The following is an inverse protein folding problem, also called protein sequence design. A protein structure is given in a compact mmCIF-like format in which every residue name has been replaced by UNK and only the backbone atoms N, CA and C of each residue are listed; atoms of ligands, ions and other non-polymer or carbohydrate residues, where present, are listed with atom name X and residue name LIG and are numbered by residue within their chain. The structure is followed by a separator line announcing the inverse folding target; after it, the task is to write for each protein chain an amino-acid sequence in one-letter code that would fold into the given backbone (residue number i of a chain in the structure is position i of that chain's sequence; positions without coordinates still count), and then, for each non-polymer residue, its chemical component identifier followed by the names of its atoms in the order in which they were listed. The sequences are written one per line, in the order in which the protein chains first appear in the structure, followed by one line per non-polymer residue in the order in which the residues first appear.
data_IF_157627871335
#
_entry.id   IF_157627871335
#
_cell.length_a   1.000
_cell.length_b   1.000
_cell.length_c   1.000
_cell.angle_alpha   90.00
_cell.angle_beta   90.00
_cell.angle_gamma   90.00
#
_symmetry.space_group_name_H-M   'P 1'
#
loop_
_entity.id
_entity.type
_entity.pdbx_description
1 polymer ?
#
# COMPACT_ATOMS: atom_id res chain seq x y z
N UNK A 1 -6.30 -15.84 -23.20
CA UNK A 1 -6.14 -14.78 -22.28
C UNK A 1 -4.82 -14.15 -22.01
N UNK A 2 -4.41 -13.05 -22.08
CA UNK A 2 -3.14 -12.83 -20.78
C UNK A 2 -3.14 -11.79 -20.18
N UNK A 3 -2.57 -11.88 -18.62
CA UNK A 3 -2.98 -10.67 -17.93
C UNK A 3 -1.34 -10.53 -17.86
N UNK A 4 -1.03 -9.13 -17.54
CA UNK A 4 0.66 -8.44 -17.35
C UNK A 4 0.24 -7.31 -16.23
N UNK A 5 1.24 -7.82 -15.33
CA UNK A 5 1.56 -6.17 -14.63
C UNK A 5 2.87 -5.84 -14.32
N UNK A 6 3.25 -4.46 -14.54
CA UNK A 6 4.36 -3.99 -14.16
C UNK A 6 4.25 -2.99 -13.77
N UNK A 7 5.83 -2.07 -13.67
CA UNK A 7 6.20 -0.86 -13.06
C UNK A 7 5.33 0.16 -13.56
N UNK A 8 5.06 1.47 -13.06
CA UNK A 8 4.48 2.55 -14.20
C UNK A 8 6.12 2.84 -14.72
N UNK A 9 5.97 3.43 -16.03
CA UNK A 9 6.84 4.10 -17.15
C UNK A 9 7.11 2.44 -18.06
N UNK A 10 6.39 1.45 -17.85
CA UNK A 10 6.58 0.49 -18.73
C UNK A 10 6.17 0.91 -19.66
N UNK A 11 4.57 1.39 -19.72
CA UNK A 11 3.95 1.89 -20.68
C UNK A 11 4.67 2.92 -22.18
N UNK A 12 5.86 3.19 -21.65
CA UNK A 12 6.74 4.03 -22.25
C UNK A 12 8.31 3.40 -23.10
N UNK A 13 8.07 2.05 -22.79
CA UNK A 13 9.42 1.25 -22.98
C UNK A 13 9.20 1.07 -24.58
N UNK A 14 10.63 0.49 -24.83
CA UNK A 14 10.57 -0.73 -26.18
C UNK A 14 10.49 -1.76 -25.91
N UNK A 15 10.47 -2.17 -24.35
CA UNK A 15 9.63 -4.01 -24.28
C UNK A 15 8.38 -3.78 -24.46
N UNK A 16 7.20 -2.74 -23.58
CA UNK A 16 6.48 -2.75 -24.31
C UNK A 16 5.71 -2.58 -25.84
N UNK A 17 6.48 -1.50 -26.17
CA UNK A 17 5.76 -1.65 -28.28
C UNK A 17 6.04 -2.80 -28.66
N UNK A 18 7.52 -3.83 -28.52
CA UNK A 18 7.36 -5.11 -28.86
C UNK A 18 6.01 -6.07 -28.64
N UNK A 19 6.23 -6.19 -27.04
CA UNK A 19 4.75 -6.86 -26.80
C UNK A 19 3.61 -6.50 -27.21
N UNK A 20 3.17 -5.28 -27.24
CA UNK A 20 2.04 -4.79 -27.76
C UNK A 20 1.83 -5.15 -29.70
N UNK A 21 3.19 -5.13 -30.69
CA UNK A 21 3.28 -5.70 -31.61
C UNK A 21 3.47 -7.30 -31.74
N UNK A 22 3.70 -8.21 -31.12
CA UNK A 22 3.47 -9.76 -31.03
C UNK A 22 2.28 -9.70 -30.70
N UNK A 23 1.50 -9.06 -29.55
CA UNK A 23 -0.28 -8.92 -29.25
C UNK A 23 -1.05 -9.07 -30.54
N UNK A 24 -0.69 -7.65 -31.44
CA UNK A 24 -1.32 -7.43 -32.26
C UNK A 24 -1.08 -8.30 -33.37
N UNK A 25 0.03 -8.55 -33.63
CA UNK A 25 0.39 -9.66 -34.64
C UNK A 25 -0.47 -10.86 -34.78
N UNK A 26 -0.63 -11.27 -33.44
CA UNK A 26 -1.21 -12.59 -32.83
C UNK A 26 -3.12 -12.57 -32.62
N UNK A 27 -3.36 -11.58 -33.01
CA UNK A 27 -5.00 -11.75 -32.85
C UNK A 27 -4.88 -11.47 -31.49
N UNK A 28 -4.68 -10.80 -30.97
CA UNK A 28 -5.08 -10.03 -29.66
C UNK A 28 -5.62 -9.01 -29.46
N UNK A 29 -6.94 -8.81 -28.86
CA UNK A 29 -7.41 -7.28 -28.55
C UNK A 29 -6.96 -7.14 -26.97
N UNK A 30 -6.14 -5.63 -26.56
CA UNK A 30 -5.74 -5.36 -25.51
C UNK A 30 -6.68 -4.31 -24.70
N UNK A 31 -6.38 -4.15 -23.48
CA UNK A 31 -6.64 -3.12 -22.83
C UNK A 31 -5.90 -2.48 -21.85
N UNK A 32 -5.07 -1.38 -21.81
CA UNK A 32 -4.12 -1.00 -20.64
C UNK A 32 -4.36 -0.16 -19.86
N UNK A 33 -3.86 -0.12 -18.44
CA UNK A 33 -3.83 0.67 -17.50
C UNK A 33 -3.24 1.23 -15.98
N UNK A 34 -3.26 2.23 -15.54
CA UNK A 34 -2.26 2.19 -14.60
C UNK A 34 -3.13 2.87 -13.73
N UNK A 35 -3.03 2.10 -12.42
CA UNK A 35 -4.26 1.86 -11.48
C UNK A 35 -3.14 1.43 -10.07
N UNK A 36 -3.89 2.12 -8.90
CA UNK A 36 -2.83 1.98 -7.56
C UNK A 36 -4.73 1.42 -6.67
N UNK A 37 -4.40 0.74 -5.58
CA UNK A 37 -4.96 0.51 -4.30
C UNK A 37 -5.81 1.21 -4.04
N UNK A 38 -5.31 2.71 -3.55
CA UNK A 38 -6.37 3.70 -3.66
C UNK A 38 -7.58 3.85 -4.47
N UNK A 39 -7.92 3.87 -5.46
CA UNK A 39 -8.77 3.35 -6.52
C UNK A 39 -9.97 2.39 -6.02
N UNK A 40 -9.51 1.69 -4.91
CA UNK A 40 -10.01 0.28 -4.92
C UNK A 40 -10.35 0.34 -3.43
N UNK A 41 -10.18 1.84 -2.48
CA UNK A 41 -10.88 1.66 -0.93
C UNK A 41 -9.52 1.06 -0.33
N UNK A 42 -8.46 0.92 -0.48
CA UNK A 42 -7.51 0.73 0.39
C UNK A 42 -6.26 1.89 0.32
N UNK A 43 -5.79 2.30 1.89
CA UNK A 43 -5.22 3.31 1.94
C UNK A 43 -4.19 2.78 1.24
N UNK A 44 -3.59 2.76 0.46
CA UNK A 44 -2.22 2.49 0.05
C UNK A 44 -1.96 2.82 -1.54
N UNK A 45 -0.40 3.98 -1.35
CA UNK A 45 -0.29 4.38 -2.94
C UNK A 45 0.61 3.16 -3.62
N UNK A 46 -0.01 2.79 -4.88
CA UNK A 46 0.81 1.27 -5.27
C UNK A 46 0.52 1.11 -6.69
N UNK A 47 0.68 2.70 -7.34
CA UNK A 47 0.72 2.65 -8.83
C UNK A 47 1.15 1.78 -9.82
N UNK A 48 0.92 0.94 -10.56
CA UNK A 48 0.81 -0.06 -11.58
C UNK A 48 0.58 -0.01 -12.68
N UNK A 49 1.44 -0.49 -13.95
CA UNK A 49 1.40 -1.11 -15.41
C UNK A 49 0.45 -2.55 -15.24
N UNK A 50 -1.29 -2.25 -15.88
CA UNK A 50 -1.64 -3.64 -16.21
C UNK A 50 -1.90 -4.02 -17.73
N UNK A 51 -2.08 -4.79 -18.42
CA UNK A 51 -2.41 -5.01 -20.11
C UNK A 51 -2.83 -6.12 -19.93
N UNK A 52 -4.20 -6.28 -20.34
CA UNK A 52 -5.39 -7.19 -20.39
C UNK A 52 -5.27 -7.86 -21.91
N UNK A 53 -5.18 -8.93 -22.34
CA UNK A 53 -5.45 -9.29 -23.91
C UNK A 53 -6.45 -10.85 -24.01
N UNK A 54 -7.14 -10.64 -24.76
CA UNK A 54 -8.41 -11.47 -25.21
C UNK A 54 -7.64 -11.51 -26.73
N UNK A 55 -8.07 -12.91 -26.94
CA UNK A 55 -7.77 -13.43 -28.26
C UNK A 55 -9.16 -13.72 -28.80
N UNK A 56 -9.00 -12.92 -30.24
CA UNK A 56 -9.86 -12.98 -31.41
C UNK A 56 -10.79 -13.99 -31.56
N UNK A 57 -11.98 -14.00 -31.89
CA UNK A 57 -12.42 -13.81 -31.99
C UNK A 57 -13.32 -12.38 -30.56
N UNK A 58 -13.03 -13.50 -29.31
CA UNK A 58 -13.54 -12.99 -28.12
C UNK A 58 -13.49 -11.18 -27.28
N UNK A 59 -14.22 -10.67 -27.49
CA UNK A 59 -14.09 -9.09 -27.52
C UNK A 59 -14.51 -9.13 -25.67
N UNK A 60 -14.08 -7.88 -25.33
CA UNK A 60 -14.08 -7.27 -23.89
C UNK A 60 -15.47 -6.83 -23.71
N UNK A 61 -16.04 -7.13 -22.74
CA UNK A 61 -18.17 -6.13 -22.23
C UNK A 61 -17.45 -4.86 -21.84
N UNK A 62 -17.77 -4.16 -22.55
CA UNK A 62 -18.47 -2.85 -22.18
C UNK A 62 -19.29 -2.77 -20.87
N UNK A 63 -18.44 -2.34 -19.71
CA UNK A 63 -19.03 -2.48 -18.50
C UNK A 63 -18.60 -1.23 -18.04
N UNK A 64 -20.24 -0.57 -18.32
CA UNK A 64 -19.85 0.86 -17.68
C UNK A 64 -19.53 1.32 -16.35
N UNK A 65 -19.76 -0.06 -15.09
CA UNK A 65 -19.75 0.31 -14.07
C UNK A 65 -17.92 -0.04 -13.55
N UNK A 66 -17.60 -0.61 -14.19
CA UNK A 66 -15.61 -0.99 -14.64
C UNK A 66 -15.44 0.62 -14.99
N UNK A 67 -16.22 0.80 -16.22
CA UNK A 67 -15.70 2.40 -16.70
C UNK A 67 -15.63 3.37 -15.73
N UNK A 68 -16.62 3.40 -14.95
CA UNK A 68 -17.01 4.27 -14.18
C UNK A 68 -16.24 3.95 -12.88
N UNK A 69 -16.03 2.79 -12.55
CA UNK A 69 -14.59 2.98 -11.30
C UNK A 69 -13.76 2.82 -11.81
N UNK A 70 -13.07 2.58 -12.91
CA UNK A 70 -11.89 3.17 -13.24
C UNK A 70 -11.59 4.73 -13.99
N UNK A 71 -12.87 5.67 -14.17
CA UNK A 71 -13.08 6.30 -15.26
C UNK A 71 -13.29 7.86 -15.21
N UNK A 72 -12.95 8.36 -13.83
CA UNK A 72 -12.50 9.67 -14.10
C UNK A 72 -11.40 10.38 -13.94
N UNK A 73 -10.30 9.63 -13.97
CA UNK A 73 -8.99 9.95 -13.97
C UNK A 73 -7.86 8.82 -14.27
N UNK A 74 -7.92 8.00 -14.70
CA UNK A 74 -6.82 6.98 -15.44
C UNK A 74 -6.81 7.20 -16.19
N UNK A 75 -5.35 8.16 -17.48
CA UNK A 75 -4.89 8.48 -18.35
C UNK A 75 -5.72 7.32 -19.38
N UNK A 76 -6.52 6.91 -20.41
CA UNK A 76 -6.90 6.01 -21.03
C UNK A 76 -6.25 5.67 -22.05
N UNK A 77 -5.37 5.05 -21.44
CA UNK A 77 -3.75 4.49 -22.26
C UNK A 77 -4.39 3.40 -23.55
N UNK A 78 -4.75 3.75 -24.66
CA UNK A 78 -5.21 2.70 -25.65
C UNK A 78 -6.29 1.64 -25.66
N UNK A 79 -7.75 2.88 -25.61
CA UNK A 79 -8.97 2.19 -26.40
C UNK A 79 -8.40 2.91 -27.57
N UNK A 80 -7.30 2.31 -28.43
CA UNK A 80 -7.78 2.56 -30.14
C UNK A 80 -8.56 1.95 -30.38
N UNK A 81 -10.08 2.23 -30.34
CA UNK A 81 -11.26 2.04 -31.34
C UNK A 81 -10.31 3.85 -32.79
N UNK A 82 -9.72 2.79 -33.68
CA UNK A 82 -9.40 3.12 -34.46
C UNK A 82 -10.63 3.92 -35.46
N UNK A 83 -10.65 5.27 -35.16
CA UNK A 83 -11.14 6.19 -35.84
C UNK A 83 -11.62 7.64 -35.08
N UNK A 84 -10.78 8.73 -35.67
CA UNK A 84 -10.94 10.03 -35.75
C UNK A 84 -10.05 10.72 -33.85
N UNK A 85 -8.85 11.35 -33.79
CA UNK A 85 -8.20 11.95 -33.41
C UNK A 85 -9.10 12.38 -32.11
N UNK A 86 -8.02 12.45 -31.07
CA UNK A 86 -7.81 13.19 -29.87
C UNK A 86 -6.33 12.88 -29.02
N UNK A 87 -5.39 13.50 -29.01
CA UNK A 87 -3.99 13.77 -28.30
C UNK A 87 -4.94 14.64 -27.17
N UNK A 88 -4.87 14.50 -25.72
CA UNK A 88 -4.97 14.91 -24.68
C UNK A 88 -3.73 14.88 -24.07
N UNK A 89 -3.37 16.19 -23.40
CA UNK A 89 -2.61 16.67 -22.76
C UNK A 89 -2.30 16.17 -21.11
N UNK A 90 -1.04 16.21 -20.32
CA UNK A 90 -0.96 16.01 -19.16
C UNK A 90 -1.03 16.54 -18.33
N UNK A 91 -2.58 16.91 -18.01
CA UNK A 91 -2.48 17.63 -16.28
C UNK A 91 -3.49 16.71 -15.28
N UNK A 92 -2.50 16.83 -14.03
CA UNK A 92 -2.79 15.67 -12.81
C UNK A 92 -4.16 17.24 -12.29
N UNK A 93 -4.73 15.67 -11.56
CA UNK A 93 -6.02 15.93 -11.00
C UNK A 93 -5.77 16.07 -9.43
N UNK A 94 -5.76 17.01 -8.98
CA UNK A 94 -5.37 17.29 -7.72
C UNK A 94 -6.99 17.34 -6.99
N UNK A 95 -7.79 17.41 -7.31
CA UNK A 95 -9.01 17.13 -7.09
C UNK A 95 -9.54 15.82 -6.95
N UNK A 96 -8.94 14.66 -7.38
CA UNK A 96 -9.21 13.25 -7.30
C UNK A 96 -8.86 12.49 -6.47
N UNK A 97 -7.80 12.87 -5.69
CA UNK A 97 -7.43 12.28 -4.50
C UNK A 97 -8.00 12.20 -3.21
N UNK A 98 -8.68 13.13 -3.12
CA UNK A 98 -9.30 13.51 -1.55
C UNK A 98 -10.71 12.37 -1.89
N UNK A 99 -10.87 12.75 -3.11
CA UNK A 99 -12.51 11.48 -3.32
C UNK A 99 -12.03 10.55 -3.29
N UNK A 100 -11.12 9.83 -3.94
CA UNK A 100 -10.61 8.44 -3.15
C UNK A 100 -10.14 8.07 -1.99
N UNK A 101 -9.96 9.01 -1.14
CA UNK A 101 -9.06 8.59 0.04
C UNK A 101 -10.61 8.73 1.03
N UNK A 102 -11.70 9.46 0.84
CA UNK A 102 -12.68 9.33 1.57
C UNK A 102 -13.31 8.08 1.46
N UNK A 103 -13.44 7.12 0.37
CA UNK A 103 -13.72 5.76 -0.11
C UNK A 103 -12.98 4.58 0.60
N UNK A 104 -11.81 5.21 1.06
CA UNK A 104 -10.87 4.44 1.60
C UNK A 104 -11.53 3.69 2.72
N UNK A 105 -11.00 2.29 3.35
CA UNK A 105 -11.41 2.19 4.76
C UNK A 105 -9.94 3.02 5.42
N UNK A 106 -10.45 3.46 6.62
CA UNK A 106 -9.53 3.94 7.68
C UNK A 106 -8.03 2.85 7.71
N UNK A 107 -6.42 3.58 7.85
CA UNK A 107 -5.34 2.49 7.77
C UNK A 107 -5.14 1.94 9.28
N UNK A 108 -6.35 2.11 10.37
CA UNK A 108 -6.35 0.87 10.95
C UNK A 108 -7.12 0.17 11.66
N UNK A 109 -7.88 -0.33 10.30
CA UNK A 109 -8.09 -1.58 9.69
C UNK A 109 -7.52 -2.66 9.46
N UNK A 110 -5.85 -1.68 9.15
CA UNK A 110 -5.25 -2.92 8.13
C UNK A 110 -4.15 -3.09 9.34
N UNK A 111 -4.09 -2.55 10.38
CA UNK A 111 -3.13 -2.57 11.36
C UNK A 111 -3.42 -4.06 12.50
N UNK A 112 -2.09 -4.71 12.51
CA UNK A 112 -2.69 -5.88 13.70
C UNK A 112 -2.66 -5.31 15.09
N UNK A 113 -1.99 -4.56 15.11
CA UNK A 113 -1.45 -3.76 16.65
C UNK A 113 -2.91 -2.41 16.76
N UNK A 114 -4.45 -2.58 16.97
CA UNK A 114 -5.55 -1.58 17.73
C UNK A 114 -4.92 -0.86 18.72
N UNK A 115 -5.31 0.40 18.66
CA UNK A 115 -5.00 1.30 19.91
C UNK A 115 -6.01 0.65 20.72
N UNK A 116 -6.14 0.16 21.95
CA UNK A 116 -6.87 -0.07 22.70
C UNK A 116 -7.90 1.34 23.44
N UNK A 117 -8.77 1.34 22.84
CA UNK A 117 -9.38 2.70 23.07
C UNK A 117 -11.10 2.59 23.60
N UNK A 118 -11.43 0.67 23.61
CA UNK A 118 -12.79 0.32 24.02
C UNK A 118 -12.72 -0.51 24.85
N UNK A 119 -12.84 -0.80 26.61
CA UNK A 119 -13.33 -0.86 27.14
C UNK A 119 -13.71 -0.24 28.38
N UNK A 120 -14.29 0.65 29.33
CA UNK A 120 -14.75 1.51 30.01
C UNK A 120 -15.27 0.30 31.36
N UNK A 121 -14.16 -0.46 32.22
CA UNK A 121 -14.46 -0.90 33.41
C UNK A 121 -14.33 0.37 34.31
N UNK A 122 -15.63 0.77 34.82
CA UNK A 122 -15.25 1.94 35.84
C UNK A 122 -14.72 1.73 37.35
N UNK A 123 -14.52 0.61 37.68
CA UNK A 123 -13.25 0.59 38.99
C UNK A 123 -11.89 0.31 38.56
N UNK A 124 -11.50 0.87 37.11
CA UNK A 124 -10.08 0.74 36.96
C UNK A 124 -9.38 2.14 36.68
N UNK A 125 -8.93 2.28 38.30
CA UNK A 125 -8.14 3.01 38.22
C UNK A 125 -6.84 3.96 37.98
N UNK A 126 -6.59 4.50 36.69
CA UNK A 126 -5.89 4.93 35.83
C UNK A 126 -4.79 4.35 34.68
N UNK A 127 -5.91 3.72 33.68
CA UNK A 127 -4.70 3.54 32.63
C UNK A 127 -3.94 4.32 32.08
N UNK A 128 -2.85 4.82 32.56
CA UNK A 128 -1.98 5.00 32.10
C UNK A 128 -1.16 3.48 31.10
N UNK A 129 -1.31 3.61 30.06
CA UNK A 129 -0.67 2.78 28.54
C UNK A 129 0.12 1.55 29.40
N UNK A 130 -0.42 0.34 28.45
CA UNK A 130 0.19 -0.73 28.49
C UNK A 130 1.26 -0.42 27.76
N UNK A 131 2.01 0.38 26.57
CA UNK A 131 3.12 0.65 26.01
C UNK A 131 4.23 0.85 27.14
N UNK A 132 3.65 2.02 28.27
CA UNK A 132 4.44 2.50 29.30
C UNK A 132 4.75 1.57 30.48
N UNK A 133 3.82 0.76 30.23
CA UNK A 133 4.06 -0.46 31.56
C UNK A 133 5.39 -1.67 31.12
N UNK A 134 5.43 -1.91 29.72
CA UNK A 134 6.33 -2.42 29.94
C UNK A 134 7.45 -2.29 29.24
N UNK A 135 7.91 -0.50 29.05
CA UNK A 135 9.23 -0.41 29.58
C UNK A 135 9.83 0.47 30.52
N UNK A 136 8.79 0.86 31.92
CA UNK A 136 9.24 1.03 33.03
C UNK A 136 9.36 -0.58 33.86
N UNK A 137 9.12 -1.65 33.41
CA UNK A 137 9.55 -2.88 33.79
C UNK A 137 10.87 -3.74 33.73
N UNK A 138 11.30 -2.96 33.21
CA UNK A 138 12.79 -3.21 33.12
C UNK A 138 13.91 -2.86 34.16
N UNK A 139 13.54 -2.53 35.34
CA UNK A 139 14.64 -2.27 36.35
C UNK A 139 14.75 -3.68 36.75
N UNK A 140 16.75 -4.23 36.38
CA UNK A 140 17.26 -5.00 37.00
C UNK A 140 16.52 -6.31 37.27
N UNK A 141 16.01 -7.58 36.46
CA UNK A 141 16.45 -8.63 36.83
C UNK A 141 17.73 -9.59 35.94
N UNK A 142 18.45 -10.17 36.56
CA UNK A 142 19.46 -10.78 36.45
C UNK A 142 19.25 -12.34 36.35
N UNK A 143 18.72 -12.64 34.99
CA UNK A 143 18.03 -14.26 35.23
C UNK A 143 17.39 -14.23 33.35
N UNK A 144 18.42 -14.99 33.11
CA UNK A 144 17.84 -15.87 31.68
C UNK A 144 16.39 -16.13 30.95
N UNK A 145 16.76 -15.74 29.81
CA UNK A 145 15.46 -15.73 28.58
C UNK A 145 15.02 -14.83 28.23
N UNK A 146 15.79 -14.07 26.90
CA UNK A 146 15.41 -13.13 26.41
C UNK A 146 14.00 -13.02 25.79
N UNK A 147 12.95 -12.90 26.49
CA UNK A 147 11.53 -12.08 25.60
C UNK A 147 11.67 -10.69 25.01
N UNK A 148 12.57 -11.06 24.18
CA UNK A 148 12.28 -9.39 23.08
C UNK A 148 10.39 -9.41 22.67
N UNK A 149 9.91 -8.27 23.60
CA UNK A 149 8.66 -8.24 23.07
C UNK A 149 8.70 -8.26 21.48
N UNK A 150 7.61 -8.30 21.05
CA UNK A 150 7.32 -8.48 19.47
C UNK A 150 7.09 -6.49 18.92
N UNK A 151 6.82 -5.93 20.00
CA UNK A 151 7.02 -4.78 19.17
C UNK A 151 8.22 -4.13 19.21
N UNK A 152 9.15 -4.85 19.99
CA UNK A 152 10.76 -3.84 19.81
C UNK A 152 11.46 -4.21 18.41
N UNK A 153 11.14 -5.14 17.54
CA UNK A 153 11.59 -5.95 16.41
C UNK A 153 11.02 -4.79 15.42
N UNK A 154 10.27 -4.05 15.88
CA UNK A 154 9.39 -3.37 14.40
C UNK A 154 9.90 -2.10 14.50
N UNK A 155 10.86 -1.41 15.79
CA UNK A 155 10.71 -0.05 16.67
C UNK A 155 12.07 0.76 15.23
N UNK A 156 11.59 1.57 14.77
CA UNK A 156 13.13 2.61 14.00
C UNK A 156 13.86 2.89 14.95
N UNK A 157 15.06 2.28 15.16
CA UNK A 157 15.80 3.37 16.26
C UNK A 157 16.49 4.78 16.41
N UNK A 158 16.47 4.89 17.15
CA UNK A 158 16.91 6.36 17.06
C UNK A 158 17.67 7.18 16.86
N UNK A 159 18.52 6.49 16.47
CA UNK A 159 20.08 7.13 15.32
C UNK A 159 19.48 6.68 13.79
N UNK A 160 18.74 6.47 13.46
CA UNK A 160 18.02 6.69 12.00
C UNK A 160 17.33 7.39 11.74
N UNK A 161 16.24 8.06 13.02
CA UNK A 161 15.28 8.73 13.52
C UNK A 161 15.93 10.69 13.46
N UNK A 162 17.20 10.48 14.25
CA UNK A 162 18.10 11.71 14.52
C UNK A 162 19.06 11.89 12.95
N UNK A 163 19.58 10.76 11.77
CA UNK A 163 19.98 10.51 10.90
C UNK A 163 19.27 11.42 9.50
N UNK A 164 18.33 10.46 9.55
CA UNK A 164 17.43 10.80 8.01
C UNK A 164 15.71 10.97 8.22
N UNK A 165 15.78 11.72 9.97
CA UNK A 165 14.30 11.96 10.04
C UNK A 165 13.71 13.26 9.15
N UNK A 166 14.53 14.17 8.82
CA UNK A 166 14.10 14.97 7.83
C UNK A 166 13.46 15.04 6.36
N UNK A 167 14.21 13.52 5.96
CA UNK A 167 13.76 12.32 4.95
C UNK A 167 13.33 11.94 4.83
N UNK A 168 12.75 11.61 6.86
CA UNK A 168 11.71 10.80 6.68
C UNK A 168 10.31 11.93 6.36
N UNK A 169 10.23 12.58 6.58
CA UNK A 169 9.27 13.83 6.57
C UNK A 169 8.00 13.20 7.08
N UNK A 170 7.26 14.90 7.53
CA UNK A 170 5.90 14.23 8.50
C UNK A 170 5.52 12.94 7.78
N UNK A 171 5.08 13.25 6.29
CA UNK A 171 4.64 12.35 5.04
C UNK A 171 4.72 10.64 5.28
N UNK A 172 5.77 10.05 6.15
CA UNK A 172 6.03 9.17 6.13
C UNK A 172 5.31 8.48 7.53
N UNK A 173 5.16 9.16 8.30
CA UNK A 173 4.53 8.78 9.61
C UNK A 173 2.83 8.71 9.39
N UNK A 174 1.96 8.08 9.95
CA UNK A 174 0.96 7.87 10.23
C UNK A 174 0.57 8.29 11.54
N UNK A 175 0.01 9.44 12.41
CA UNK A 175 -0.05 9.33 13.23
C UNK A 175 -1.09 11.06 13.40
N UNK A 176 -0.52 11.69 12.96
CA UNK A 176 -1.73 13.10 12.37
C UNK A 176 -2.54 12.71 11.95
N UNK A 177 -4.04 13.23 12.33
CA UNK A 177 -5.22 13.14 11.93
C UNK A 177 -5.55 13.32 10.37
N UNK A 178 -4.51 13.66 9.53
CA UNK A 178 -4.81 14.41 8.31
C UNK A 178 -4.13 12.86 7.26
N UNK A 179 -2.83 12.36 7.75
CA UNK A 179 -2.52 11.32 6.61
C UNK A 179 -3.53 9.98 6.45
N UNK A 180 -4.30 9.77 5.86
CA UNK A 180 -5.31 8.54 5.44
C UNK A 180 -4.91 7.45 4.45
N UNK A 181 -3.38 7.63 4.15
CA UNK A 181 -2.72 6.45 3.11
C UNK A 181 -1.24 6.46 3.02
N UNK A 182 -1.00 5.20 3.62
CA UNK A 182 0.45 5.02 3.06
C UNK A 182 0.97 4.90 2.05
N UNK A 183 2.53 5.02 1.55
CA UNK A 183 3.34 5.20 0.56
C UNK A 183 3.59 3.51 -0.02
N UNK A 184 4.33 3.45 -1.38
CA UNK A 184 4.96 2.61 -1.69
C UNK A 184 5.43 1.53 -1.16
N UNK A 185 5.34 0.70 -0.28
CA UNK A 185 6.24 -0.70 0.06
C UNK A 185 7.40 -1.16 -0.70
N UNK A 186 8.11 -0.97 -0.95
CA UNK A 186 9.38 -1.05 -1.70
C UNK A 186 10.22 -2.61 -1.31
N UNK A 187 11.12 -3.40 -2.02
CA UNK A 187 12.00 -4.62 -1.71
C UNK A 187 12.98 -4.37 -0.70
N UNK A 188 13.49 -2.71 -0.56
CA UNK A 188 14.10 -2.59 0.73
C UNK A 188 13.69 -2.24 2.33
N UNK A 189 12.06 -2.14 1.87
CA UNK A 189 11.77 -1.82 3.37
C UNK A 189 12.13 -2.73 4.64
N UNK A 190 12.34 -2.31 5.33
CA UNK A 190 12.65 -2.21 6.67
C UNK A 190 14.48 -2.52 6.64
N UNK A 191 15.20 -1.91 5.54
CA UNK A 191 16.68 -2.22 5.33
C UNK A 191 17.06 -0.40 5.51
N UNK A 192 16.00 0.01 4.54
CA UNK A 192 15.83 1.62 4.25
C UNK A 192 15.23 2.18 5.08
N UNK A 193 15.16 3.18 5.25
CA UNK A 193 14.20 4.70 5.73
C UNK A 193 13.80 5.00 4.73
N UNK A 194 14.51 5.99 3.93
CA UNK A 194 13.91 6.71 3.09
C UNK A 194 13.86 5.94 1.72
N UNK A 195 12.48 6.73 1.40
CA UNK A 195 11.75 6.00 -0.02
C UNK A 195 11.70 5.08 -0.23
N UNK A 196 11.18 3.93 0.66
CA UNK A 196 11.02 2.81 1.01
C UNK A 196 9.39 2.61 1.60
N UNK A 197 8.94 2.96 2.15
CA UNK A 197 7.57 3.17 2.40
C UNK A 197 7.00 4.37 3.41
N UNK A 198 5.87 3.77 4.04
CA UNK A 198 5.35 5.14 5.50
C UNK A 198 5.97 3.70 6.65
N UNK A 199 6.58 4.75 8.01
CA UNK A 199 5.91 4.37 8.92
C UNK A 199 5.07 4.47 9.98
N UNK A 200 5.12 4.00 11.03
CA UNK A 200 3.72 4.44 11.59
C UNK A 200 4.39 4.98 13.38
N UNK A 201 3.90 6.23 13.69
CA UNK A 201 4.03 6.98 14.88
C UNK A 201 2.77 6.27 15.79
N UNK A 202 3.85 5.86 17.15
CA UNK A 202 2.68 5.16 18.28
C UNK A 202 2.82 5.85 19.44
N UNK A 203 3.91 7.12 19.63
CA UNK A 203 3.97 8.34 20.37
C UNK A 203 2.52 8.78 20.64
N UNK A 204 2.06 9.01 21.45
CA UNK A 204 0.28 10.32 22.34
C UNK A 204 0.85 11.37 21.66
N UNK A 205 0.57 12.54 20.89
CA UNK A 205 0.50 13.93 20.77
C UNK A 205 0.19 14.52 21.84
N UNK A 206 0.61 15.05 22.20
CA UNK A 206 1.34 16.27 23.70
C UNK A 206 0.61 17.27 23.03
N UNK A 207 -0.69 17.44 23.36
CA UNK A 207 -1.47 18.79 22.93
C UNK A 207 -1.26 19.85 22.76
N UNK A 208 0.07 20.60 23.19
CA UNK A 208 0.26 21.65 23.55
C UNK A 208 1.59 22.22 22.78
N UNK A 209 2.49 21.59 21.99
CA UNK A 209 3.34 22.30 21.09
C UNK A 209 3.80 21.55 19.47
N UNK A 210 3.86 22.64 18.65
CA UNK A 210 3.38 22.67 17.21
C UNK A 210 4.25 22.02 16.68
N UNK A 211 5.38 21.37 17.17
CA UNK A 211 6.20 20.39 16.70
C UNK A 211 6.95 20.00 17.68
N UNK A 212 5.98 18.65 17.89
CA UNK A 212 6.58 17.72 18.79
C UNK A 212 7.74 17.01 17.69
N UNK A 213 8.93 16.39 18.39
CA UNK A 213 10.00 16.31 17.69
C UNK A 213 9.73 14.66 17.30
N UNK A 214 10.26 14.38 15.64
CA UNK A 214 10.20 12.56 15.75
C UNK A 214 10.59 12.11 16.43
N UNK A 215 11.34 12.22 17.38
CA UNK A 215 12.16 11.35 18.42
C UNK A 215 10.60 11.41 19.49
N UNK A 216 9.83 11.88 19.56
CA UNK A 216 8.83 12.13 20.70
C UNK A 216 7.47 11.29 19.98
N UNK A 217 7.44 10.90 18.68
CA UNK A 217 6.63 10.02 17.65
C UNK A 217 6.64 8.78 18.23
N UNK A 218 7.68 8.37 18.75
CA UNK A 218 7.72 6.39 18.72
C UNK A 218 7.45 5.89 17.51
N UNK A 219 8.64 6.07 16.33
CA UNK A 219 8.18 5.53 14.93
C UNK A 219 8.49 4.05 15.04
N UNK A 220 7.80 3.16 14.31
CA UNK A 220 8.06 1.95 14.00
C UNK A 220 7.73 1.45 12.33
N UNK A 221 8.00 0.28 12.12
CA UNK A 221 7.90 -0.04 10.19
C UNK A 221 5.96 -0.78 10.89
N UNK A 222 5.76 -0.99 9.41
CA UNK A 222 4.36 -2.11 9.60
C UNK A 222 4.95 -3.14 9.31
N UNK A 223 4.10 -3.93 10.11
CA UNK A 223 4.45 -5.72 9.94
C UNK A 223 4.63 -5.94 8.71
N UNK A 224 4.89 -7.32 8.43
CA UNK A 224 5.04 -8.01 7.04
C UNK A 224 3.22 -8.39 7.05
N UNK A 225 2.87 -8.59 8.49
CA UNK A 225 1.41 -8.73 8.13
C UNK A 225 0.30 -7.73 7.69
N UNK A 226 0.58 -6.51 8.25
CA UNK A 226 0.43 -5.07 7.61
C UNK A 226 0.70 -4.97 6.43
N UNK A 227 1.25 -5.06 6.29
CA UNK A 227 1.92 -4.58 4.62
C UNK A 227 1.42 -5.48 3.96
N UNK A 228 0.71 -7.05 4.15
CA UNK A 228 -0.02 -7.78 3.60
C UNK A 228 -0.87 -7.60 3.29
N UNK A 229 -1.63 -7.29 4.46
CA UNK A 229 -3.20 -6.64 4.61
C UNK A 229 -3.42 -5.09 3.47
N UNK A 230 -2.65 -4.49 3.28
CA UNK A 230 -2.50 -3.77 2.25
C UNK A 230 -2.36 -4.23 0.99
N UNK A 231 -2.00 -4.95 0.63
CA UNK A 231 -1.99 -6.09 -0.02
C UNK A 231 -3.03 -6.55 -0.62
N UNK A 232 -4.12 -6.14 0.42
CA UNK A 232 -5.66 -7.61 0.55
C UNK A 232 -5.13 -9.01 0.44
N UNK A 233 -4.07 -9.56 1.04
CA UNK A 233 -4.04 -10.75 0.81
C UNK A 233 -4.67 -11.38 2.00
N UNK A 234 -5.57 -12.68 1.82
CA UNK A 234 -6.40 -13.57 2.86
C UNK A 234 -5.44 -13.16 4.33
N UNK A 235 -6.20 -13.04 5.10
CA UNK A 235 -5.96 -13.54 6.66
C UNK A 235 -5.49 -14.77 7.11
N UNK A 236 -5.28 -15.57 6.15
CA UNK A 236 -4.96 -17.30 6.30
C UNK A 236 -3.42 -17.12 5.60
N UNK A 237 -3.45 -15.75 4.83
CA UNK A 237 -2.04 -15.73 4.22
C UNK A 237 -0.44 -15.61 5.48
N UNK A 238 0.27 -16.83 5.65
CA UNK A 238 1.50 -16.92 6.79
C UNK A 238 2.54 -16.78 5.65
N UNK A 239 3.85 -16.74 6.06
CA UNK A 239 5.19 -17.25 5.93
C UNK A 239 5.42 -18.33 6.64
N UNK A 240 6.20 -19.12 5.80
CA UNK A 240 6.77 -20.08 6.80
C UNK A 240 7.93 -19.66 7.84
N UNK A 241 7.61 -20.31 8.80
CA UNK A 241 8.91 -19.84 9.65
C UNK A 241 10.38 -19.59 9.70
N UNK A 242 10.97 -20.19 8.64
CA UNK A 242 12.49 -20.07 8.35
C UNK A 242 12.37 -19.32 7.22
N UNK A 243 11.81 -18.31 6.75
CA UNK A 243 11.86 -16.92 5.71
C UNK A 243 11.72 -16.17 7.00
N UNK A 244 12.72 -15.15 6.70
CA UNK A 244 13.67 -14.39 7.73
C UNK A 244 12.71 -12.89 7.19
N UNK A 245 12.93 -12.15 8.31
CA UNK A 245 11.72 -11.28 8.11
C UNK A 245 12.21 -10.16 7.37
N UNK A 246 13.66 -10.06 6.63
CA UNK A 246 13.88 -9.08 5.59
C UNK A 246 13.18 -9.78 4.06
N UNK A 247 13.60 -10.89 4.17
CA UNK A 247 13.05 -11.69 3.44
C UNK A 247 11.26 -11.48 2.96
N UNK A 248 10.65 -11.61 4.12
CA UNK A 248 9.29 -11.21 4.31
C UNK A 248 9.04 -9.85 3.12
N UNK A 249 9.47 -8.70 3.85
CA UNK A 249 9.42 -7.46 3.22
C UNK A 249 9.89 -7.29 1.90
N UNK A 250 11.36 -8.17 1.73
CA UNK A 250 11.47 -7.86 0.48
C UNK A 250 10.70 -8.93 -1.14
N UNK A 251 9.91 -9.98 -0.61
CA UNK A 251 8.25 -10.21 -1.16
C UNK A 251 7.73 -9.78 -1.55
N UNK A 252 6.70 -8.91 -0.28
CA UNK A 252 6.08 -8.37 -0.38
C UNK A 252 5.95 -7.02 -1.39
N UNK A 253 7.20 -6.25 -0.70
CA UNK A 253 7.93 -5.49 -1.65
C UNK A 253 7.84 -5.64 -3.29
N UNK A 254 8.05 -6.92 -3.79
CA UNK A 254 7.36 -7.30 -5.25
C UNK A 254 6.77 -7.75 -5.47
N UNK A 255 5.33 -7.76 -4.64
CA UNK A 255 4.26 -8.44 -4.88
C UNK A 255 3.07 -7.59 -5.42
N UNK A 256 2.08 -8.11 -5.96
CA UNK A 256 1.07 -6.73 -6.50
C UNK A 256 -0.17 -7.04 -5.28
N UNK A 257 -0.96 -5.87 -5.32
CA UNK A 257 -2.04 -5.76 -4.70
C UNK A 257 -3.75 -6.52 -5.66
N UNK A 258 -4.19 -7.38 -4.56
CA UNK A 258 -5.30 -8.28 -4.87
C UNK A 258 -6.30 -7.52 -5.31
N UNK A 259 -6.68 -6.60 -4.24
CA UNK A 259 -7.79 -5.42 -4.52
C UNK A 259 -7.69 -4.84 -5.44
N UNK A 260 -6.70 -4.33 -6.64
CA UNK A 260 -6.72 -4.27 -7.71
C UNK A 260 -6.76 -5.38 -9.08
N UNK A 261 -6.24 -6.64 -9.15
CA UNK A 261 -5.98 -7.32 -9.70
C UNK A 261 -6.76 -8.44 -10.05
N UNK A 262 -8.00 -8.52 -8.43
CA UNK A 262 -8.73 -9.75 -8.79
C UNK A 262 -10.21 -9.05 -9.46
N UNK A 263 -10.41 -7.67 -9.55
CA UNK A 263 -11.30 -6.77 -10.06
C UNK A 263 -10.98 -7.36 -11.85
N UNK A 264 -9.76 -6.74 -11.78
CA UNK A 264 -9.46 -7.04 -13.56
C UNK A 264 -9.31 -8.53 -14.06
N UNK A 265 -8.97 -9.80 -13.31
CA UNK A 265 -9.28 -10.84 -13.56
C UNK A 265 -10.55 -11.07 -14.15
N UNK A 266 -11.77 -10.86 -12.92
CA UNK A 266 -13.22 -10.62 -13.40
C UNK A 266 -13.45 -10.29 -14.94
N UNK A 267 -13.10 -8.84 -14.83
CA UNK A 267 -13.31 -8.31 -16.13
C UNK A 267 -12.54 -8.81 -17.32
N UNK A 268 -11.70 -9.70 -17.22
CA UNK A 268 -10.41 -10.49 -17.99
C UNK A 268 -11.78 -11.45 -18.51
N UNK A 269 -12.20 -12.44 -17.41
CA UNK A 269 -12.85 -13.72 -17.71
C UNK A 269 -14.16 -13.36 -18.20
N UNK A 270 -14.24 -12.23 -17.99
CA UNK A 270 -16.50 -12.28 -18.42
C UNK A 270 -16.09 -12.78 -19.82
N UNK A 271 -17.35 -13.61 -20.06
CA UNK A 271 -17.58 -13.78 -21.60
C UNK A 271 -18.65 -12.62 -22.47
N UNK A 272 -17.89 -12.70 -23.36
CA UNK A 272 -18.87 -11.73 -24.31
C UNK A 272 -20.62 -13.07 -24.55
N UNK A 273 -21.47 -11.90 -24.69
CA UNK A 273 -22.96 -12.53 -24.33
C UNK A 273 -23.29 -12.16 -25.40
#
# INVERSE_FOLDING_TARGET
MLFVENVVGFETSDTHTKMMEILGGSDFVTQEFILTPLQFGVPYSRPRYFCLAKRKPSPFKINFSIISFFGHQSHYLGIKMRDDKVLCELDEPQGSWDKWLESCQPIESFLEFKNCSDHSDPNFVGSANLFYRYHWSLEEDEGNGCCTSTFDQYSVPLSLIERWGSAMGLESSIGNYEFKRCCCFTKSYYRYVKGTGSLLATGQPKIQDKASSLKEQCLRYFTPREVANLHSLPESFQFPQHISLRQRYALLGNSLSISVVAPLLRYLFAESS
#
